data_IF_860232237202
#
_entry.id   IF_860232237202
#
_cell.length_a   1.000
_cell.length_b   1.000
_cell.length_c   1.000
_cell.angle_alpha   90.00
_cell.angle_beta   90.00
_cell.angle_gamma   90.00
#
_symmetry.space_group_name_H-M   'P 1'
#
loop_
_entity.id
_entity.type
_entity.pdbx_description
1 polymer ?
#
# COMPACT_ATOMS: atom_id res chain seq x y z
N UNK A 1 -12.75 -3.34 18.19
CA UNK A 1 -11.18 -2.82 18.25
C UNK A 1 -11.68 -0.98 18.28
N UNK A 2 -11.15 0.44 18.99
CA UNK A 2 -11.10 0.93 19.61
C UNK A 2 -9.91 1.67 19.38
N UNK A 3 -10.27 3.16 18.53
CA UNK A 3 -8.99 4.07 17.99
C UNK A 3 -9.09 5.40 18.42
N UNK A 4 -7.93 5.77 19.13
CA UNK A 4 -8.32 7.02 19.44
C UNK A 4 -7.28 8.34 18.25
N UNK A 5 -7.83 9.33 17.45
CA UNK A 5 -7.22 10.05 16.50
C UNK A 5 -6.98 11.05 16.97
N UNK A 6 -6.02 11.52 17.15
CA UNK A 6 -5.48 12.82 17.73
C UNK A 6 -4.94 13.69 16.70
N UNK A 7 -5.20 14.87 16.43
CA UNK A 7 -4.96 16.26 15.80
C UNK A 7 -4.58 16.91 16.41
N UNK A 8 -3.03 17.75 16.00
CA UNK A 8 -2.21 18.40 17.15
C UNK A 8 -2.71 19.75 16.54
N UNK A 9 -1.76 20.73 16.65
CA UNK A 9 -1.83 22.12 16.49
C UNK A 9 -2.30 22.62 15.23
N UNK A 10 -3.53 23.48 15.19
CA UNK A 10 -3.47 24.24 14.19
C UNK A 10 -4.42 23.33 12.80
N UNK A 11 -4.21 21.78 13.22
CA UNK A 11 -5.40 20.51 12.28
C UNK A 11 -7.03 21.21 12.31
N UNK A 12 -7.59 22.32 13.37
CA UNK A 12 -8.68 22.59 13.64
C UNK A 12 -8.87 23.75 12.54
N UNK A 13 -7.87 24.12 11.75
CA UNK A 13 -8.02 25.39 10.70
C UNK A 13 -8.08 24.48 9.20
N UNK A 14 -8.11 23.49 9.48
CA UNK A 14 -8.48 22.53 8.00
C UNK A 14 -9.91 22.99 6.86
N UNK A 15 -9.43 22.97 5.86
CA UNK A 15 -10.40 24.08 4.91
C UNK A 15 -10.62 25.08 4.97
N UNK A 16 -9.70 25.72 5.84
CA UNK A 16 -9.48 27.72 5.45
C UNK A 16 -7.94 28.08 5.49
N UNK A 17 -6.98 26.85 6.18
CA UNK A 17 -5.73 27.22 6.08
C UNK A 17 -5.52 26.73 4.88
N UNK A 18 -4.49 27.84 3.99
CA UNK A 18 -3.34 27.04 2.74
C UNK A 18 -3.83 25.85 2.06
N UNK A 19 -4.90 26.55 1.48
CA UNK A 19 -6.58 25.28 0.91
C UNK A 19 -5.51 24.55 -0.37
N UNK A 20 -4.52 25.45 -0.81
CA UNK A 20 -3.25 25.10 -1.70
C UNK A 20 -2.41 23.10 -0.98
N UNK A 21 -2.04 23.43 -0.14
CA UNK A 21 -1.02 22.31 0.67
C UNK A 21 -2.15 21.53 1.16
N UNK A 22 -3.32 21.86 1.71
CA UNK A 22 -4.19 20.75 2.40
C UNK A 22 -5.50 20.29 2.20
N UNK A 23 -6.03 21.10 0.81
CA UNK A 23 -7.23 21.15 0.43
C UNK A 23 -8.07 21.74 0.93
N UNK A 24 -9.43 21.66 0.46
CA UNK A 24 -10.81 22.34 0.82
C UNK A 24 -11.48 21.67 1.86
N UNK A 25 -11.01 19.86 2.68
CA UNK A 25 -11.81 19.35 3.83
C UNK A 25 -11.38 20.00 5.03
N UNK A 26 -12.84 19.89 5.81
CA UNK A 26 -12.30 20.30 7.13
C UNK A 26 -12.21 19.46 7.53
N UNK A 27 -11.22 19.68 9.41
CA UNK A 27 -11.46 18.66 10.20
C UNK A 27 -12.64 17.49 10.18
N UNK A 28 -13.38 18.35 10.21
CA UNK A 28 -15.22 17.81 10.32
C UNK A 28 -15.74 16.91 9.60
N UNK A 29 -15.27 17.26 8.33
CA UNK A 29 -15.70 16.19 6.96
C UNK A 29 -14.47 14.99 7.21
N UNK A 30 -13.19 15.22 7.62
CA UNK A 30 -12.07 14.12 7.53
C UNK A 30 -12.65 12.98 8.82
N UNK A 31 -13.06 13.74 9.90
CA UNK A 31 -13.81 12.84 10.74
C UNK A 31 -15.27 12.33 10.66
N UNK A 32 -16.11 12.64 9.80
CA UNK A 32 -17.54 11.87 9.11
C UNK A 32 -16.53 11.18 7.95
N UNK A 33 -15.78 11.35 7.17
CA UNK A 33 -15.20 10.04 6.48
C UNK A 33 -14.46 9.27 7.34
N UNK A 34 -14.10 8.62 8.37
CA UNK A 34 -13.20 8.34 9.12
C UNK A 34 -14.08 7.43 9.91
N UNK A 35 -15.22 7.92 10.44
CA UNK A 35 -16.55 7.09 10.88
C UNK A 35 -16.97 6.40 10.29
N UNK A 36 -17.25 6.92 8.82
CA UNK A 36 -17.95 5.90 7.62
C UNK A 36 -17.29 5.31 6.88
N UNK A 37 -16.06 4.83 7.05
CA UNK A 37 -14.62 3.90 7.22
C UNK A 37 -14.93 2.97 8.15
N UNK A 38 -14.67 3.33 9.26
CA UNK A 38 -14.33 2.40 10.28
C UNK A 38 -15.76 1.68 10.69
N UNK A 39 -17.27 2.13 10.25
CA UNK A 39 -18.13 1.27 10.38
C UNK A 39 -18.07 0.33 9.86
N UNK A 40 -17.47 0.01 8.28
CA UNK A 40 -17.71 -0.90 7.66
C UNK A 40 -16.63 -2.37 8.24
N UNK A 41 -15.93 -2.10 9.31
CA UNK A 41 -14.90 -2.80 9.84
C UNK A 41 -15.24 -2.94 11.21
N UNK A 42 -16.27 -2.36 11.93
CA UNK A 42 -16.85 -2.37 13.53
C UNK A 42 -15.99 -1.96 14.95
N UNK A 43 -15.14 -0.74 14.00
CA UNK A 43 -14.51 -0.17 14.45
C UNK A 43 -14.75 1.34 15.11
N UNK A 44 -14.91 1.08 16.44
CA UNK A 44 -15.20 2.54 17.41
C UNK A 44 -14.08 3.40 17.09
N UNK A 45 -14.37 5.00 16.98
CA UNK A 45 -12.95 5.75 17.15
C UNK A 45 -13.39 7.18 17.58
N UNK A 46 -12.49 7.58 18.25
CA UNK A 46 -12.54 8.78 19.41
C UNK A 46 -11.81 9.81 18.86
N UNK A 47 -11.85 11.01 18.28
CA UNK A 47 -10.95 12.00 17.71
C UNK A 47 -10.85 13.24 18.95
N UNK A 48 -9.38 13.69 19.03
CA UNK A 48 -8.93 14.74 19.65
C UNK A 48 -8.35 15.72 18.98
N UNK A 49 -8.67 17.22 18.99
CA UNK A 49 -7.92 18.13 18.45
C UNK A 49 -7.61 18.92 19.87
N UNK A 50 -6.40 19.13 19.73
CA UNK A 50 -5.38 20.14 20.90
C UNK A 50 -4.47 21.07 20.18
N UNK A 51 -4.11 22.41 20.54
CA UNK A 51 -3.12 23.31 20.30
C UNK A 51 -2.55 23.08 21.36
N UNK A 52 -2.41 22.48 22.41
CA UNK A 52 -1.54 22.26 23.70
C UNK A 52 -1.04 20.75 23.81
N UNK A 53 0.28 20.69 23.91
CA UNK A 53 0.98 19.24 24.02
C UNK A 53 0.61 18.68 25.35
N UNK A 54 0.21 19.27 26.42
CA UNK A 54 0.18 18.75 27.48
C UNK A 54 -1.30 18.01 27.75
N UNK A 55 -2.31 18.74 26.89
CA UNK A 55 -3.61 18.12 26.71
C UNK A 55 -3.29 16.63 25.61
N UNK A 56 -2.52 16.73 24.76
CA UNK A 56 -2.18 15.21 24.06
C UNK A 56 -1.53 14.45 25.01
N UNK A 57 -0.43 14.70 25.79
CA UNK A 57 0.01 13.94 26.61
C UNK A 57 -1.03 13.20 27.29
N UNK A 58 -1.90 13.99 28.30
CA UNK A 58 -2.78 13.12 29.18
C UNK A 58 -3.80 12.11 28.10
N UNK A 59 -3.94 12.55 26.96
CA UNK A 59 -4.98 11.89 26.22
C UNK A 59 -4.32 10.67 25.91
N UNK A 60 -3.02 10.73 25.42
CA UNK A 60 -2.45 9.20 25.34
C UNK A 60 -1.93 8.76 26.50
N UNK A 61 -1.79 9.28 27.79
CA UNK A 61 -1.64 8.81 28.63
C UNK A 61 -3.20 7.79 29.81
N UNK A 62 -4.20 8.68 29.46
CA UNK A 62 -5.56 7.80 29.45
C UNK A 62 -5.90 6.99 28.75
N UNK A 63 -5.44 6.99 27.67
CA UNK A 63 -5.87 6.10 26.69
C UNK A 63 -5.49 4.97 26.28
N UNK A 64 -4.23 4.16 27.00
CA UNK A 64 -3.70 3.31 27.67
C UNK A 64 -5.06 2.03 28.07
N UNK A 65 -5.98 2.69 28.70
CA UNK A 65 -7.34 1.85 29.25
C UNK A 65 -8.14 1.60 28.85
N UNK A 66 -8.35 2.58 27.54
CA UNK A 66 -9.83 2.76 26.66
C UNK A 66 -9.73 2.35 25.35
N UNK A 67 -8.50 2.42 24.50
CA UNK A 67 -8.67 2.48 23.18
C UNK A 67 -7.14 1.06 23.26
N UNK A 68 -7.37 0.60 21.89
CA UNK A 68 -6.58 -0.44 21.54
C UNK A 68 -5.35 -0.01 20.63
N UNK A 69 -5.37 1.09 19.92
CA UNK A 69 -4.29 1.96 19.35
C UNK A 69 -4.43 3.17 18.85
N UNK A 70 -3.42 4.05 18.33
CA UNK A 70 -3.18 5.71 18.13
C UNK A 70 -3.12 5.76 16.79
N UNK A 71 -3.58 6.93 16.00
CA UNK A 71 -3.35 7.71 14.81
C UNK A 71 -3.07 8.88 15.33
N UNK A 72 -2.16 9.92 14.65
CA UNK A 72 -1.73 10.64 15.46
C UNK A 72 -1.09 11.74 14.55
N UNK A 73 -1.85 12.53 14.18
CA UNK A 73 -0.85 13.91 13.22
C UNK A 73 -0.66 15.05 14.86
N UNK A 74 0.60 15.36 14.95
CA UNK A 74 1.10 16.06 15.56
C UNK A 74 1.43 17.49 15.50
N UNK A 75 1.27 17.54 13.94
CA UNK A 75 1.62 18.47 13.48
C UNK A 75 2.80 19.20 13.40
N UNK A 76 3.06 20.64 13.76
CA UNK A 76 4.28 21.28 14.68
C UNK A 76 5.10 20.54 15.72
N UNK A 77 4.38 19.68 16.50
CA UNK A 77 4.51 19.22 17.30
C UNK A 77 5.66 17.58 17.56
N UNK A 78 5.04 17.04 15.94
CA UNK A 78 5.81 16.06 15.48
C UNK A 78 7.38 16.15 15.67
N UNK A 79 8.05 17.43 15.16
CA UNK A 79 9.36 17.71 15.01
C UNK A 79 9.97 18.37 16.29
N UNK A 80 9.22 18.41 17.87
CA UNK A 80 9.33 18.89 18.72
C UNK A 80 9.64 18.53 19.86
N UNK A 81 8.29 17.78 19.97
CA UNK A 81 7.59 17.07 21.07
C UNK A 81 8.48 15.94 21.29
N UNK A 82 9.53 15.68 22.56
CA UNK A 82 9.38 14.78 23.39
C UNK A 82 8.83 14.26 24.04
N UNK A 83 7.65 15.12 24.48
CA UNK A 83 6.99 14.80 25.95
C UNK A 83 6.05 13.76 24.82
N UNK A 84 5.49 13.73 23.67
CA UNK A 84 4.47 13.32 23.01
C UNK A 84 5.20 12.42 23.01
N UNK A 85 6.29 12.09 22.70
CA UNK A 85 7.14 10.61 21.66
C UNK A 85 7.35 9.43 22.98
N UNK A 86 7.42 10.50 24.53
CA UNK A 86 8.05 9.80 25.74
C UNK A 86 6.45 9.09 26.68
N UNK A 87 5.26 9.70 26.17
CA UNK A 87 4.19 9.63 26.54
C UNK A 87 3.54 7.96 25.85
N UNK A 88 3.72 8.40 24.29
CA UNK A 88 3.27 7.01 23.08
C UNK A 88 3.94 5.90 24.02
N UNK A 89 5.60 6.23 23.70
CA UNK A 89 6.30 5.26 24.50
C UNK A 89 6.38 4.79 25.71
N UNK A 90 5.53 4.80 26.65
CA UNK A 90 5.04 4.88 28.16
C UNK A 90 3.76 3.81 27.95
N UNK A 91 2.76 3.72 26.35
CA UNK A 91 1.97 3.34 26.81
C UNK A 91 1.94 1.96 25.55
N UNK A 92 1.21 1.21 26.18
CA UNK A 92 1.22 -0.15 24.89
C UNK A 92 0.20 -0.05 23.77
N UNK A 93 -0.02 0.83 23.10
CA UNK A 93 -0.55 1.24 22.05
C UNK A 93 0.06 1.71 20.99
N UNK A 94 0.18 -0.04 19.89
CA UNK A 94 0.33 0.75 18.48
C UNK A 94 0.33 1.95 17.77
N UNK A 95 0.97 3.04 17.70
CA UNK A 95 0.88 4.10 17.31
C UNK A 95 1.45 4.39 15.61
N UNK A 96 0.19 4.86 14.84
CA UNK A 96 0.37 5.61 13.63
C UNK A 96 0.89 7.09 13.13
N UNK A 97 1.88 7.55 13.44
CA UNK A 97 1.98 9.14 12.63
C UNK A 97 1.33 9.40 11.38
N UNK A 98 0.55 10.20 11.25
CA UNK A 98 0.37 10.63 9.37
C UNK A 98 0.56 11.90 9.90
N UNK A 99 1.55 12.42 8.28
CA UNK A 99 1.68 13.72 7.99
C UNK A 99 0.29 14.09 6.63
N UNK A 100 -0.54 14.84 6.48
CA UNK A 100 -1.20 15.30 5.53
C UNK A 100 -0.36 15.73 4.17
N UNK A 101 1.14 16.37 4.29
CA UNK A 101 1.84 17.15 3.42
C UNK A 101 3.17 15.92 3.71
N UNK A 102 3.75 16.25 2.61
CA UNK A 102 5.22 15.39 2.46
C UNK A 102 6.17 16.67 3.51
N UNK A 103 6.41 15.96 4.35
CA UNK A 103 7.72 16.87 5.00
C UNK A 103 9.05 16.90 4.91
N UNK A 104 9.24 15.74 4.05
CA UNK A 104 10.90 15.98 3.48
C UNK A 104 10.52 16.98 2.25
N UNK A 105 9.50 17.86 1.42
CA UNK A 105 9.39 18.38 0.56
C UNK A 105 9.28 19.83 1.02
N UNK A 106 9.52 19.73 2.18
CA UNK A 106 9.21 20.64 3.40
C UNK A 106 10.50 21.76 3.54
N UNK A 107 9.96 22.36 4.65
CA UNK A 107 11.24 23.39 5.44
C UNK A 107 11.87 22.23 6.37
N UNK A 108 13.65 22.42 6.43
CA UNK A 108 14.20 21.63 6.78
C UNK A 108 14.25 20.87 8.27
N UNK A 109 13.44 21.84 9.11
CA UNK A 109 13.24 21.41 10.36
C UNK A 109 12.24 20.37 10.37
N UNK A 110 11.44 20.37 9.19
CA UNK A 110 10.39 19.05 9.60
C UNK A 110 10.22 17.69 8.86
N UNK A 111 11.69 17.86 8.41
CA UNK A 111 12.69 16.78 7.69
C UNK A 111 12.45 15.39 8.91
N UNK A 112 12.18 15.91 10.22
CA UNK A 112 13.09 15.16 11.71
C UNK A 112 11.54 15.43 12.03
N UNK A 113 11.01 14.12 12.40
CA UNK A 113 9.76 13.29 13.42
C UNK A 113 10.46 12.94 14.57
N UNK A 114 10.49 13.57 15.97
CA UNK A 114 10.49 12.63 16.88
C UNK A 114 9.82 11.61 17.63
N UNK A 115 8.65 11.59 16.61
CA UNK A 115 7.25 10.58 16.80
C UNK A 115 8.09 8.95 16.03
N UNK A 116 8.77 9.14 14.87
CA UNK A 116 9.16 8.35 14.28
C UNK A 116 9.57 7.08 14.44
N UNK A 117 10.16 7.30 15.57
CA UNK A 117 10.83 6.09 16.35
C UNK A 117 9.88 5.41 17.62
N UNK A 118 8.97 5.94 18.15
CA UNK A 118 7.82 5.25 18.75
C UNK A 118 6.65 4.81 17.84
N UNK A 119 6.65 5.51 16.96
CA UNK A 119 5.10 4.53 16.08
C UNK A 119 5.87 3.70 15.51
N UNK A 120 4.35 2.50 15.59
CA UNK A 120 4.92 1.38 14.37
C UNK A 120 5.19 1.56 12.63
N UNK A 121 4.06 3.15 12.25
CA UNK A 121 4.24 3.24 11.20
C UNK A 121 4.22 4.82 11.39
N UNK A 122 5.05 5.82 10.06
CA UNK A 122 4.95 6.70 9.84
C UNK A 122 4.30 7.11 8.24
N UNK A 123 3.34 7.43 8.15
CA UNK A 123 2.67 8.11 7.03
C UNK A 123 2.75 9.48 6.67
N UNK A 124 3.63 9.61 5.41
CA UNK A 124 3.75 11.37 4.91
C UNK A 124 3.30 11.65 3.45
N UNK A 125 2.76 12.45 3.30
CA UNK A 125 2.44 13.26 1.78
C UNK A 125 1.47 12.24 1.42
N UNK A 126 0.54 11.48 1.76
CA UNK A 126 -0.59 11.05 1.35
C UNK A 126 -2.29 12.15 1.33
N UNK A 127 -1.92 13.36 1.70
CA UNK A 127 -3.06 14.02 1.67
C UNK A 127 -3.78 13.12 2.67
N UNK A 128 -5.25 13.43 2.90
CA UNK A 128 -6.13 12.93 3.97
C UNK A 128 -6.27 11.62 4.08
N UNK A 129 -6.30 11.04 3.08
CA UNK A 129 -6.41 9.61 2.67
C UNK A 129 -5.25 8.70 3.75
N UNK A 130 -3.77 9.65 3.77
CA UNK A 130 -3.14 9.01 5.38
C UNK A 130 -3.54 8.12 6.12
N UNK A 131 -4.64 9.28 6.74
CA UNK A 131 -5.60 8.85 8.26
C UNK A 131 -6.23 7.39 8.17
N UNK A 132 -7.00 6.86 6.67
CA UNK A 132 -7.92 6.05 6.42
C UNK A 132 -6.54 5.01 6.30
N UNK A 133 -5.19 4.74 5.59
CA UNK A 133 -4.25 3.98 5.48
C UNK A 133 -3.66 3.63 7.17
N UNK A 134 -3.64 4.84 8.01
CA UNK A 134 -3.19 4.48 9.17
C UNK A 134 -4.29 3.53 10.20
N UNK A 135 -5.29 4.10 9.57
CA UNK A 135 -6.90 3.23 10.50
C UNK A 135 -6.50 1.73 9.98
N UNK A 136 -6.35 1.44 8.43
CA UNK A 136 -6.41 -0.07 8.11
C UNK A 136 -5.41 -0.62 7.87
N UNK A 137 -3.87 0.35 8.42
CA UNK A 137 -3.12 -0.80 9.08
C UNK A 137 -2.62 -1.32 10.38
N UNK A 138 -3.61 -0.33 11.42
CA UNK A 138 -3.92 -0.79 12.63
C UNK A 138 -5.33 -1.92 12.80
N UNK A 139 -5.98 -1.64 12.00
CA UNK A 139 -7.26 -2.86 11.37
C UNK A 139 -6.09 -4.31 11.03
N UNK A 140 -5.77 -4.43 10.30
CA UNK A 140 -4.74 -5.32 10.28
C UNK A 140 -3.56 -6.02 10.78
N UNK A 141 -3.03 -5.23 11.77
CA UNK A 141 -2.27 -5.47 12.54
C UNK A 141 -2.80 -6.14 13.98
N UNK A 142 -3.91 -5.61 13.85
CA UNK A 142 -4.98 -6.13 15.40
C UNK A 142 -5.97 -7.70 14.88
N UNK A 143 -6.17 -8.19 13.38
CA UNK A 143 -7.07 -8.90 12.87
C UNK A 143 -6.53 -9.75 12.83
N UNK A 144 -5.02 -9.66 11.90
CA UNK A 144 -4.03 -10.38 11.27
C UNK A 144 -2.86 -9.98 11.33
N UNK A 145 -2.06 -9.94 12.47
CA UNK A 145 -0.71 -9.26 12.68
C UNK A 145 0.42 -10.02 12.00
N UNK A 146 1.16 -9.17 11.41
CA UNK A 146 2.34 -9.65 10.27
C UNK A 146 3.73 -10.00 11.51
N UNK A 147 4.40 -10.62 10.76
CA UNK A 147 5.94 -10.42 10.85
C UNK A 147 6.69 -9.70 9.75
N UNK A 148 7.42 -8.83 10.10
CA UNK A 148 8.07 -8.35 9.27
C UNK A 148 9.61 -9.29 8.76
N UNK A 149 9.91 -9.58 8.14
CA UNK A 149 11.01 -10.13 7.69
C UNK A 149 11.73 -9.96 6.26
N UNK A 150 13.20 -9.72 6.21
CA UNK A 150 13.72 -9.26 5.29
C UNK A 150 14.28 -10.44 4.21
N UNK A 151 13.95 -10.34 2.64
CA UNK A 151 13.99 -11.06 1.83
C UNK A 151 15.52 -11.09 0.97
N UNK A 152 16.05 -9.72 1.15
CA UNK A 152 17.13 -9.67 0.19
C UNK A 152 18.62 -9.01 1.35
N UNK A 153 19.53 -8.66 0.31
CA UNK A 153 20.43 -8.16 1.19
C UNK A 153 20.37 -6.86 1.32
N UNK A 154 19.58 -5.73 0.92
CA UNK A 154 19.92 -4.56 1.64
C UNK A 154 18.16 -4.57 3.09
N UNK A 155 18.34 -3.45 3.44
CA UNK A 155 17.55 -3.36 5.08
C UNK A 155 16.13 -2.81 4.51
N UNK A 156 16.56 -2.48 3.56
CA UNK A 156 15.09 -2.10 2.82
C UNK A 156 14.31 -3.17 1.83
N UNK A 157 14.61 -4.29 1.53
CA UNK A 157 14.23 -5.60 1.17
C UNK A 157 13.12 -6.19 2.13
N UNK A 158 12.19 -5.62 2.54
CA UNK A 158 11.63 -6.95 3.96
C UNK A 158 10.27 -6.77 3.24
N UNK A 159 9.35 -8.35 3.79
CA UNK A 159 8.28 -8.88 3.60
C UNK A 159 7.57 -8.46 4.87
N UNK A 160 6.32 -7.66 4.96
CA UNK A 160 5.29 -8.25 5.94
C UNK A 160 4.43 -9.70 5.75
N UNK A 161 4.89 -10.51 6.33
CA UNK A 161 4.32 -11.99 6.83
C UNK A 161 3.44 -12.52 7.08
N UNK A 162 1.89 -12.94 6.81
CA UNK A 162 0.70 -13.18 7.48
C UNK A 162 0.78 -14.52 7.11
N UNK A 163 0.42 -15.80 7.99
CA UNK A 163 -0.02 -17.38 6.85
C UNK A 163 -1.35 -17.49 8.20
N UNK A 164 -2.47 -18.12 7.15
CA UNK A 164 -2.99 -18.66 7.92
C UNK A 164 -3.00 -19.27 9.07
N UNK A 165 -4.14 -19.71 10.12
CA UNK A 165 -4.25 -20.49 10.98
C UNK A 165 -4.75 -22.61 10.70
N UNK A 166 -4.37 -23.33 10.58
CA UNK A 166 -4.77 -24.63 10.16
C UNK A 166 -3.73 -25.22 9.60
N UNK A 167 -4.00 -26.28 9.11
CA UNK A 167 -2.99 -27.04 8.32
C UNK A 167 -2.65 -26.63 6.96
N UNK A 168 -1.34 -26.57 6.89
CA UNK A 168 -0.85 -26.16 5.58
C UNK A 168 -0.80 -27.29 4.60
N UNK A 169 0.06 -27.31 3.41
CA UNK A 169 0.88 -26.12 3.07
C UNK A 169 -0.53 -24.98 2.23
N UNK A 170 -0.28 -23.80 2.54
CA UNK A 170 -0.82 -22.73 1.85
C UNK A 170 -0.29 -22.08 0.53
N UNK A 171 -1.46 -22.10 -0.17
CA UNK A 171 -1.02 -20.75 -1.52
C UNK A 171 -0.41 -19.55 -0.77
N UNK A 172 0.83 -19.18 -1.38
CA UNK A 172 0.57 -17.48 -1.20
C UNK A 172 0.38 -16.54 -2.33
N UNK A 173 0.16 -15.82 -1.29
CA UNK A 173 0.11 -13.76 -2.64
C UNK A 173 1.13 -13.31 -2.12
N UNK A 174 1.80 -12.98 -3.11
CA UNK A 174 3.40 -11.79 -2.90
C UNK A 174 1.98 -10.82 -3.45
N UNK A 175 1.90 -9.64 -2.44
CA UNK A 175 1.24 -8.63 -2.52
C UNK A 175 2.96 -7.50 -3.34
N UNK A 176 2.44 -6.84 -4.21
CA UNK A 176 2.89 -5.74 -4.55
C UNK A 176 2.59 -4.52 -4.87
N UNK A 177 2.81 -3.67 -4.17
CA UNK A 177 1.84 -2.34 -3.92
C UNK A 177 2.31 -1.27 -5.25
N UNK A 178 1.06 -0.33 -5.33
CA UNK A 178 1.11 0.76 -5.89
C UNK A 178 1.59 1.99 -5.74
N UNK A 179 0.93 2.77 -6.37
CA UNK A 179 1.85 4.15 -6.04
C UNK A 179 3.05 5.16 -6.49
N UNK A 180 3.00 4.67 -8.07
CA UNK A 180 3.87 5.35 -8.71
C UNK A 180 5.17 5.40 -8.59
N UNK A 181 5.24 4.32 -8.20
CA UNK A 181 6.85 3.86 -7.26
C UNK A 181 7.16 4.89 -6.86
N UNK A 182 6.33 5.73 -5.77
CA UNK A 182 7.18 6.78 -4.94
C UNK A 182 7.37 6.07 -3.63
N UNK A 183 8.00 6.96 -2.60
CA UNK A 183 8.66 6.33 -1.77
C UNK A 183 7.31 7.33 -0.53
N UNK A 184 6.51 7.61 -0.69
CA UNK A 184 5.41 7.79 -0.10
C UNK A 184 4.26 7.00 0.35
N UNK A 185 4.33 6.16 -0.59
CA UNK A 185 3.66 5.04 -1.03
C UNK A 185 4.45 3.19 -0.72
N UNK A 186 3.95 3.16 0.60
CA UNK A 186 4.65 1.84 0.89
C UNK A 186 4.09 0.21 1.06
N UNK A 187 4.60 -0.63 1.59
CA UNK A 187 3.36 -2.35 1.73
C UNK A 187 2.27 -1.82 1.99
N UNK A 188 2.43 -0.89 3.33
CA UNK A 188 1.21 -1.23 3.95
C UNK A 188 -0.27 -0.63 3.14
N UNK A 189 -0.19 -0.40 2.22
CA UNK A 189 -1.36 0.19 1.47
C UNK A 189 -2.09 -0.97 0.78
N UNK A 190 -1.44 -2.30 0.72
CA UNK A 190 -1.97 -3.61 0.75
C UNK A 190 -2.34 -4.13 2.02
N UNK A 191 -2.32 -3.86 3.01
CA UNK A 191 -2.89 -4.31 4.44
C UNK A 191 -4.09 -4.68 4.76
N UNK A 192 -4.96 -4.10 3.93
CA UNK A 192 -6.54 -4.65 3.91
C UNK A 192 -6.71 -5.89 3.08
N UNK A 193 -5.94 -5.74 2.07
CA UNK A 193 -6.14 -6.58 0.93
C UNK A 193 -5.26 -8.31 1.87
N UNK A 194 -4.44 -7.81 2.27
CA UNK A 194 -3.49 -8.93 2.79
C UNK A 194 -3.97 -9.53 4.47
N UNK A 195 -4.80 -8.59 4.94
CA UNK A 195 -5.59 -9.30 6.38
C UNK A 195 -6.83 -10.33 6.16
N UNK A 196 -7.40 -9.55 4.74
CA UNK A 196 -8.59 -10.33 4.33
C UNK A 196 -8.35 -12.12 3.38
N UNK A 197 -7.31 -11.80 2.85
CA UNK A 197 -6.52 -13.14 1.55
C UNK A 197 -6.26 -14.42 2.98
N UNK A 198 -6.21 -13.86 4.18
CA UNK A 198 -5.91 -14.87 5.07
C UNK A 198 -7.27 -15.83 5.36
N UNK A 199 -8.47 -15.18 5.99
CA UNK A 199 -9.49 -15.54 5.74
C UNK A 199 -10.07 -16.75 4.53
N UNK A 200 -9.29 -16.45 3.68
CA UNK A 200 -9.34 -17.37 2.54
C UNK A 200 -8.44 -18.33 2.17
N UNK A 201 -7.67 -18.58 3.63
CA UNK A 201 -6.80 -20.17 3.38
C UNK A 201 -5.61 -19.23 2.72
N UNK A 202 -5.11 -18.16 2.13
CA UNK A 202 -4.04 -17.72 1.39
C UNK A 202 -2.92 -17.22 2.73
N UNK A 203 -1.60 -17.74 2.35
CA UNK A 203 -0.49 -16.79 3.00
C UNK A 203 -0.37 -15.39 2.23
N UNK A 204 -0.23 -14.51 3.05
CA UNK A 204 0.48 -13.38 2.08
C UNK A 204 1.66 -12.81 2.59
N UNK A 205 2.45 -12.07 1.80
CA UNK A 205 3.38 -11.85 2.10
C UNK A 205 4.01 -10.21 0.81
N UNK A 206 3.09 -9.56 1.84
CA UNK A 206 3.43 -7.47 1.17
C UNK A 206 5.09 -7.55 1.26
N UNK A 207 5.11 -7.03 -0.25
CA UNK A 207 6.74 -6.73 -0.33
C UNK A 207 6.88 -5.35 -0.30
N UNK A 208 7.69 -4.51 0.54
CA UNK A 208 8.36 -3.04 -0.15
C UNK A 208 9.78 -3.68 -0.84
N UNK A 209 9.60 -2.63 -2.20
CA UNK A 209 10.65 -3.18 -3.07
C UNK A 209 11.08 -1.91 -3.51
N UNK A 210 12.81 -1.48 -4.26
CA UNK A 210 13.38 -0.22 -4.55
C UNK A 210 12.24 0.69 -5.29
N UNK A 211 12.33 1.97 -4.44
CA UNK A 211 11.33 3.23 -5.23
C UNK A 211 12.52 4.24 -5.54
N UNK A 212 11.88 4.97 -6.33
CA UNK A 212 12.23 6.38 -6.86
C UNK A 212 12.93 6.70 -8.03
N UNK A 213 13.80 7.43 -8.10
CA UNK A 213 14.18 7.73 -9.37
C UNK A 213 15.47 6.55 -10.35
N UNK A 214 15.16 6.13 -11.03
CA UNK A 214 16.11 5.40 -11.79
C UNK A 214 16.08 3.67 -10.83
N UNK A 215 15.01 3.43 -10.26
CA UNK A 215 14.97 2.30 -9.10
C UNK A 215 14.33 1.06 -10.15
N UNK A 216 14.00 1.19 -11.10
CA UNK A 216 13.42 -0.09 -11.93
C UNK A 216 13.87 -1.13 -12.35
N UNK A 217 15.63 -1.12 -12.33
CA UNK A 217 16.52 -2.73 -12.70
C UNK A 217 16.64 -2.97 -11.31
N UNK A 218 16.57 -2.51 -10.06
CA UNK A 218 16.48 -2.87 -8.72
C UNK A 218 15.19 -3.28 -8.17
N UNK A 219 14.16 -2.99 -8.69
CA UNK A 219 12.96 -3.08 -7.75
C UNK A 219 12.56 -4.51 -8.61
N UNK A 220 12.87 -4.74 -10.06
CA UNK A 220 12.70 -5.72 -10.69
C UNK A 220 13.66 -7.05 -9.99
N UNK A 221 14.52 -6.91 -9.36
CA UNK A 221 15.28 -7.90 -8.75
C UNK A 221 15.27 -8.60 -7.50
N UNK A 222 14.70 -7.19 -6.88
CA UNK A 222 13.45 -7.22 -5.47
C UNK A 222 12.29 -8.47 -5.78
N UNK A 223 11.62 -8.25 -7.01
CA UNK A 223 10.74 -8.82 -6.77
C UNK A 223 11.12 -10.36 -7.44
N UNK A 224 12.15 -10.78 -7.85
CA UNK A 224 13.11 -12.21 -8.55
C UNK A 224 13.37 -12.51 -7.03
N UNK A 225 13.93 -12.06 -6.07
CA UNK A 225 14.66 -11.79 -4.66
C UNK A 225 13.08 -12.59 -3.66
N UNK A 226 12.31 -11.64 -3.69
CA UNK A 226 10.90 -12.32 -3.02
C UNK A 226 10.43 -13.42 -3.26
N UNK A 227 10.35 -13.39 -4.61
CA UNK A 227 9.39 -15.41 -4.84
C UNK A 227 10.99 -16.10 -4.58
N UNK A 228 11.63 -16.07 -4.92
CA UNK A 228 12.47 -16.83 -4.64
C UNK A 228 13.25 -17.31 -3.30
N UNK A 229 12.88 -16.33 -2.25
CA UNK A 229 12.99 -16.37 -1.01
C UNK A 229 11.60 -17.11 -0.37
N UNK A 230 10.15 -16.77 -0.86
CA UNK A 230 8.98 -17.41 -0.41
C UNK A 230 9.11 -19.06 -1.05
N UNK A 231 9.74 -19.15 -2.34
CA UNK A 231 9.81 -20.64 -2.25
C UNK A 231 10.57 -21.36 -1.82
N UNK A 232 11.82 -20.76 -1.48
CA UNK A 232 13.25 -21.25 -0.66
C UNK A 232 12.69 -21.83 0.93
N UNK A 233 12.09 -20.83 1.62
CA UNK A 233 11.43 -20.37 2.90
C UNK A 233 10.25 -21.52 3.16
N UNK A 234 9.21 -22.31 2.00
CA UNK A 234 7.97 -22.84 1.91
C UNK A 234 7.80 -23.88 2.91
N UNK A 235 8.84 -24.71 3.12
CA UNK A 235 8.88 -25.69 4.09
C UNK A 235 9.17 -24.86 5.58
N UNK A 236 9.50 -23.70 6.20
CA UNK A 236 9.61 -23.21 7.14
C UNK A 236 8.14 -22.32 7.25
N UNK A 237 7.57 -22.07 6.46
CA UNK A 237 6.33 -21.78 6.79
C UNK A 237 4.82 -21.83 6.25
N UNK A 238 4.99 -23.62 6.23
CA UNK A 238 4.02 -24.23 5.39
C UNK A 238 3.84 -23.60 4.01
N UNK A 239 4.04 -23.15 3.38
CA UNK A 239 3.83 -22.80 2.21
C UNK A 239 3.56 -23.78 0.92
N UNK A 240 2.48 -23.99 0.12
CA UNK A 240 3.15 -24.62 -1.15
C UNK A 240 3.94 -24.06 -2.31
N UNK A 241 5.25 -24.58 -2.31
CA UNK A 241 6.04 -23.40 -3.44
C UNK A 241 5.45 -23.64 -4.97
N UNK A 242 4.71 -24.15 -4.92
CA UNK A 242 3.92 -24.35 -6.52
C UNK A 242 3.22 -23.31 -6.91
N UNK A 243 2.98 -22.68 -5.70
CA UNK A 243 1.20 -22.10 -5.64
C UNK A 243 1.60 -20.59 -4.69
N UNK A 244 2.52 -19.99 -5.85
CA UNK A 244 3.12 -18.78 -5.59
C UNK A 244 2.63 -17.99 -6.34
N UNK A 245 1.81 -16.85 -5.94
CA UNK A 245 0.84 -15.98 -7.11
C UNK A 245 1.07 -14.28 -6.84
N UNK A 246 1.86 -14.07 -7.86
CA UNK A 246 2.09 -12.30 -8.13
C UNK A 246 0.96 -11.62 -7.44
N UNK A 247 0.80 -10.65 -6.84
CA UNK A 247 -0.52 -9.47 -6.68
C UNK A 247 -0.11 -8.37 -6.87
N UNK A 248 0.01 -8.12 -7.94
CA UNK A 248 0.39 -6.49 -8.41
C UNK A 248 -0.89 -5.39 -8.12
N UNK A 249 -0.83 -4.20 -7.41
CA UNK A 249 -1.79 -3.24 -7.87
C UNK A 249 -0.99 -2.31 -8.42
N UNK A 250 -1.63 -1.48 -9.61
CA UNK A 250 -1.31 -0.20 -10.23
C UNK A 250 0.16 -0.35 -10.98
N UNK A 251 1.18 0.45 -10.41
CA UNK A 251 2.44 0.47 -10.57
C UNK A 251 3.24 -1.05 -9.97
N UNK A 252 2.63 -1.41 -9.24
CA UNK A 252 3.15 -2.72 -8.88
C UNK A 252 2.40 -3.97 -9.41
N UNK A 253 1.16 -3.54 -10.21
CA UNK A 253 0.79 -4.53 -11.46
C UNK A 253 1.87 -4.89 -12.58
N UNK A 254 2.50 -3.14 -13.01
CA UNK A 254 3.27 -3.93 -13.53
C UNK A 254 4.51 -4.12 -13.91
N UNK A 255 5.27 -4.27 -12.52
CA UNK A 255 6.09 -4.94 -11.97
C UNK A 255 6.04 -6.48 -12.07
N UNK A 256 4.89 -7.14 -11.41
CA UNK A 256 4.35 -8.64 -11.26
C UNK A 256 4.27 -8.62 -13.06
N UNK A 257 3.46 -7.88 -13.96
CA UNK A 257 3.67 -8.09 -15.27
C UNK A 257 4.93 -8.63 -16.12
N UNK A 258 5.59 -7.68 -15.48
CA UNK A 258 7.10 -7.32 -15.90
C UNK A 258 7.83 -8.83 -15.50
N UNK A 259 7.97 -9.02 -14.12
CA UNK A 259 8.40 -10.35 -13.92
C UNK A 259 7.64 -11.38 -13.81
N UNK A 260 6.47 -11.31 -14.39
CA UNK A 260 5.89 -12.85 -14.92
C UNK A 260 6.88 -13.40 -16.13
N UNK A 261 7.25 -12.61 -16.95
CA UNK A 261 7.77 -13.08 -18.20
C UNK A 261 9.82 -13.76 -17.54
N UNK A 262 9.65 -13.06 -16.62
CA UNK A 262 11.31 -13.96 -15.86
C UNK A 262 11.34 -14.70 -14.97
N UNK A 263 10.06 -14.56 -14.40
CA UNK A 263 9.98 -15.91 -13.57
C UNK A 263 9.00 -16.80 -13.83
N UNK A 264 9.58 -18.05 -14.42
CA UNK A 264 8.24 -18.90 -15.28
C UNK A 264 7.58 -19.99 -14.19
N UNK A 265 8.33 -19.72 -12.93
CA UNK A 265 7.95 -20.67 -11.45
C UNK A 265 7.39 -20.15 -10.43
N UNK A 266 6.22 -19.07 -10.97
CA UNK A 266 5.30 -18.91 -10.08
C UNK A 266 3.85 -19.53 -10.81
N UNK A 267 2.76 -19.38 -9.84
CA UNK A 267 1.81 -20.06 -10.79
C UNK A 267 0.93 -18.92 -11.47
N UNK A 268 1.00 -17.99 -11.48
CA UNK A 268 0.45 -16.86 -12.36
C UNK A 268 0.78 -15.46 -11.79
N UNK A 269 0.28 -14.58 -12.11
CA UNK A 269 -0.15 -13.16 -11.58
C UNK A 269 -1.65 -12.78 -11.85
N UNK A 270 -2.06 -12.13 -10.58
CA UNK A 270 -3.23 -11.30 -10.64
C UNK A 270 -3.05 -10.03 -10.64
N UNK A 271 -3.32 -9.08 -11.94
CA UNK A 271 -2.83 -7.64 -11.76
C UNK A 271 -4.24 -6.94 -11.88
N UNK A 272 -4.53 -6.00 -10.55
CA UNK A 272 -5.36 -4.59 -10.47
C UNK A 272 -5.01 -3.65 -10.79
N UNK A 273 -5.47 -3.29 -11.41
CA UNK A 273 -5.82 -1.94 -12.45
C UNK A 273 -4.53 -1.48 -12.34
N UNK A 274 -3.58 -3.02 -13.31
CA UNK A 274 -1.85 -2.49 -13.84
C UNK A 274 -1.62 -1.96 -14.62
N UNK A 275 -1.07 -1.11 -14.62
CA UNK A 275 -0.44 -0.26 -15.51
C UNK A 275 0.57 -1.31 -16.67
N UNK A 276 -0.45 -1.08 -18.12
CA UNK A 276 0.24 -2.27 -19.01
C UNK A 276 0.93 -1.45 -20.03
N UNK A 277 0.44 0.21 -20.14
CA UNK A 277 1.30 0.66 -21.30
C UNK A 277 2.26 1.78 -20.34
N UNK A 278 3.62 1.58 -20.51
CA UNK A 278 4.45 2.54 -19.51
C UNK A 278 4.61 4.19 -20.51
N UNK A 279 4.00 4.13 -21.87
CA UNK A 279 4.41 5.60 -22.86
C UNK A 279 2.82 6.16 -22.45
N UNK A 280 1.56 5.73 -22.78
CA UNK A 280 0.41 6.02 -22.28
C UNK A 280 0.15 6.56 -21.28
N UNK A 281 1.13 5.69 -19.76
CA UNK A 281 1.18 6.10 -18.29
C UNK A 281 1.56 7.46 -18.46
N UNK A 282 2.96 7.90 -19.08
CA UNK A 282 3.53 8.71 -19.00
C UNK A 282 2.94 10.13 -20.12
N UNK A 283 2.26 10.47 -20.82
CA UNK A 283 1.65 11.11 -21.68
C UNK A 283 0.93 11.37 -20.18
N UNK A 284 -0.37 10.76 -19.98
CA UNK A 284 -1.03 10.84 -19.12
C UNK A 284 -0.94 12.38 -17.99
N UNK A 285 0.35 12.21 -17.58
CA UNK A 285 0.85 13.05 -16.34
C UNK A 285 2.21 13.71 -16.30
N UNK A 286 2.21 14.79 -17.65
CA UNK A 286 3.29 14.84 -17.70
C UNK A 286 3.93 16.35 -16.70
N UNK A 287 2.98 16.78 -16.40
CA UNK A 287 3.65 17.17 -14.99
C UNK A 287 4.52 16.62 -13.71
N UNK A 288 4.37 15.07 -14.11
CA UNK A 288 4.48 14.56 -12.82
C UNK A 288 5.37 13.14 -13.14
N UNK A 289 5.63 12.98 -13.95
CA UNK A 289 6.27 11.91 -14.93
C UNK A 289 6.58 10.62 -13.94
N UNK A 290 5.57 9.63 -13.77
CA UNK A 290 5.92 8.77 -12.91
C UNK A 290 6.96 7.53 -13.94
N UNK A 291 6.78 7.55 -14.77
CA UNK A 291 7.60 6.29 -15.53
C UNK A 291 8.69 6.80 -15.90
N UNK A 292 8.94 7.93 -16.13
CA UNK A 292 10.54 8.91 -16.68
C UNK A 292 11.11 8.91 -15.52
N UNK A 293 10.50 9.23 -14.03
CA UNK A 293 10.76 8.84 -12.99
C UNK A 293 11.66 7.03 -12.47
N UNK A 294 10.92 6.25 -12.81
CA UNK A 294 11.20 5.27 -12.36
C UNK A 294 12.44 4.12 -13.22
N UNK A 295 12.22 5.39 -14.49
CA UNK A 295 13.47 4.71 -15.52
C UNK A 295 14.64 5.65 -15.60
N UNK A 296 14.51 6.60 -14.60
CA UNK A 296 15.42 7.61 -14.51
C UNK A 296 16.11 8.87 -15.90
N UNK A 297 15.46 8.38 -16.69
CA UNK A 297 15.17 9.12 -17.98
C UNK A 297 14.19 8.77 -18.69
N UNK A 298 13.86 10.42 -19.45
CA UNK A 298 12.85 10.13 -20.31
C UNK A 298 12.88 8.86 -21.42
N UNK A 299 11.65 9.20 -22.58
CA UNK A 299 11.78 8.68 -23.67
C UNK A 299 12.26 8.46 -24.51
N UNK A 300 12.57 10.28 -24.68
CA UNK A 300 13.51 11.01 -25.73
C UNK A 300 14.79 10.49 -25.76
N UNK A 301 15.13 10.89 -24.39
CA UNK A 301 16.34 10.72 -23.99
C UNK A 301 17.49 8.93 -23.62
N UNK A 302 16.12 8.29 -23.56
CA UNK A 302 16.76 6.80 -23.52
C UNK A 302 15.14 5.85 -24.40
N UNK A 303 15.39 5.77 -25.24
CA UNK A 303 14.15 4.84 -26.24
C UNK A 303 13.94 3.55 -25.85
N UNK A 304 15.67 2.81 -26.24
CA UNK A 304 15.89 1.08 -25.89
C UNK A 304 15.59 1.05 -24.25
N UNK A 305 15.98 1.55 -23.39
CA UNK A 305 15.50 1.50 -22.20
C UNK A 305 13.73 1.24 -21.87
N UNK A 306 13.08 2.34 -22.38
CA UNK A 306 11.75 2.28 -22.48
C UNK A 306 11.19 1.14 -23.14
N UNK A 307 11.59 0.50 -24.43
CA UNK A 307 11.75 -0.67 -24.96
C UNK A 307 11.81 -2.07 -24.55
N UNK A 308 12.54 -1.91 -23.68
CA UNK A 308 12.84 -2.89 -22.36
C UNK A 308 12.18 -3.17 -21.36
N UNK A 309 11.76 -2.21 -20.75
CA UNK A 309 11.05 -2.35 -19.73
C UNK A 309 9.29 -2.03 -20.25
N UNK A 310 8.87 -1.91 -21.67
CA UNK A 310 7.83 -2.57 -21.96
C UNK A 310 7.32 -3.54 -21.84
N UNK A 311 6.11 -3.61 -21.16
CA UNK A 311 5.53 -5.75 -21.33
C UNK A 311 5.34 -6.18 -22.62
N UNK A 312 6.72 -6.29 -23.40
CA UNK A 312 6.69 -6.95 -24.30
C UNK A 312 6.82 -8.97 -24.20
N UNK A 313 6.19 -9.40 -25.62
CA UNK A 313 6.63 -10.87 -25.20
C UNK A 313 4.64 -11.43 -25.16
N UNK A 314 4.87 -12.96 -25.21
CA UNK A 314 3.52 -14.12 -25.02
C UNK A 314 4.05 -14.59 -23.29
N UNK A 315 3.40 -14.20 -22.26
CA UNK A 315 3.75 -14.95 -21.02
C UNK A 315 2.88 -16.08 -21.19
N UNK A 316 3.53 -16.80 -20.66
CA UNK A 316 3.32 -18.49 -20.41
C UNK A 316 2.96 -18.96 -19.44
N UNK A 317 2.52 -18.01 -18.43
CA UNK A 317 1.90 -18.38 -16.97
C UNK A 317 0.66 -17.89 -17.32
N UNK A 318 -0.78 -18.31 -16.70
CA UNK A 318 -1.87 -17.30 -16.06
C UNK A 318 -1.50 -16.47 -15.90
N UNK A 319 -2.28 -15.05 -16.27
CA UNK A 319 -2.62 -14.02 -15.95
C UNK A 319 -4.01 -13.41 -15.83
N UNK A 320 -4.60 -12.71 -14.69
CA UNK A 320 -5.35 -12.27 -14.61
C UNK A 320 -5.94 -10.88 -13.92
N UNK A 321 -6.34 -9.65 -15.10
CA UNK A 321 -6.28 -8.55 -14.54
C UNK A 321 -7.57 -8.27 -14.51
N UNK A 322 -7.49 -7.63 -13.42
CA UNK A 322 -8.91 -7.25 -12.69
C UNK A 322 -9.05 -5.46 -12.78
N UNK A 323 -10.11 -4.81 -13.41
CA UNK A 323 -10.31 -3.53 -13.46
C UNK A 323 -11.61 -2.96 -13.21
N UNK A 324 -11.30 -1.25 -12.61
CA UNK A 324 -13.16 -0.88 -12.23
C UNK A 324 -13.39 0.26 -13.40
N UNK A 325 -14.39 0.03 -13.57
CA UNK A 325 -14.88 0.77 -14.89
C UNK A 325 -14.78 1.89 -14.31
N UNK A 326 -14.83 2.35 -13.34
CA UNK A 326 -14.58 3.86 -12.71
C UNK A 326 -13.34 4.57 -12.32
N UNK A 327 -11.82 3.81 -13.13
CA UNK A 327 -10.80 4.06 -12.70
C UNK A 327 -10.77 5.24 -13.78
N UNK A 328 -10.04 6.17 -12.80
CA UNK A 328 -9.57 7.69 -13.34
C UNK A 328 -8.39 7.74 -13.28
N UNK A 329 -7.69 6.54 -12.70
CA UNK A 329 -6.32 7.23 -12.57
C UNK A 329 -5.29 6.63 -13.61
N UNK A 330 -5.64 4.81 -14.04
CA UNK A 330 -5.02 3.92 -15.17
C UNK A 330 -6.10 3.88 -15.91
N UNK A 331 -6.03 4.57 -17.19
CA UNK A 331 -7.31 4.31 -18.15
C UNK A 331 -7.41 2.70 -18.45
N UNK A 332 -8.59 1.86 -18.29
CA UNK A 332 -9.19 0.73 -18.61
C UNK A 332 -8.78 -0.28 -20.04
N UNK A 333 -8.61 1.45 -20.88
CA UNK A 333 -7.89 0.80 -22.49
C UNK A 333 -6.82 -0.11 -22.43
N UNK A 334 -5.85 0.45 -21.25
CA UNK A 334 -4.47 -0.31 -20.80
C UNK A 334 -5.13 -1.92 -21.26
N UNK A 335 -5.71 -2.02 -20.03
CA UNK A 335 -5.90 -3.58 -19.51
C UNK A 335 -6.63 -4.30 -20.59
N UNK A 336 -7.69 -3.83 -21.28
CA UNK A 336 -8.18 -3.95 -22.63
C UNK A 336 -7.20 -4.58 -23.73
N UNK A 337 -6.50 -3.42 -23.73
CA UNK A 337 -5.47 -3.97 -24.97
C UNK A 337 -4.29 -5.12 -24.71
N UNK A 338 -3.83 -5.37 -23.68
CA UNK A 338 -3.21 -5.73 -22.85
C UNK A 338 -3.90 -7.07 -23.02
N UNK A 339 -4.64 -7.78 -22.41
CA UNK A 339 -5.48 -8.80 -22.70
C UNK A 339 -5.98 -9.47 -23.55
N UNK A 340 -6.01 -8.42 -25.14
CA UNK A 340 -6.16 -8.90 -26.17
C UNK A 340 -4.74 -9.48 -27.05
N UNK A 341 -3.26 -9.94 -25.88
CA UNK A 341 -2.32 -10.06 -26.86
C UNK A 341 -2.24 -11.65 -26.84
N UNK A 342 -2.72 -12.33 -25.94
CA UNK A 342 -2.99 -14.03 -25.80
C UNK A 342 -4.53 -14.18 -24.94
N UNK A 343 -4.43 -15.86 -24.93
CA UNK A 343 -5.66 -15.94 -24.12
C UNK A 343 -5.35 -16.81 -23.10
N UNK A 344 -3.83 -16.48 -22.63
CA UNK A 344 -3.36 -16.81 -21.46
C UNK A 344 -3.88 -15.70 -20.30
N UNK A 345 -3.89 -14.38 -21.45
CA UNK A 345 -4.38 -13.26 -20.26
C UNK A 345 -5.72 -13.06 -20.15
N UNK A 346 -6.30 -13.00 -18.83
CA UNK A 346 -8.11 -12.70 -18.36
C UNK A 346 -8.14 -11.50 -18.45
N UNK A 347 -9.23 -10.52 -18.56
CA UNK A 347 -9.47 -9.43 -18.05
C UNK A 347 -11.38 -9.79 -17.13
N UNK A 348 -11.31 -8.61 -16.08
CA UNK A 348 -12.60 -9.03 -15.49
C UNK A 348 -12.65 -7.55 -15.50
N UNK A 349 -13.89 -6.87 -15.94
CA UNK A 349 -14.05 -5.50 -15.46
C UNK A 349 -14.78 -5.24 -14.90
N UNK A 350 -15.12 -4.63 -13.15
CA UNK A 350 -16.18 -4.67 -12.47
C UNK A 350 -16.41 -3.09 -12.36
N UNK A 351 -18.01 -3.23 -12.16
CA UNK A 351 -18.60 -2.37 -12.34
C UNK A 351 -18.96 -1.66 -11.42
N UNK A 352 -18.90 0.12 -11.69
CA UNK A 352 -18.74 0.89 -10.30
C UNK A 352 -17.33 0.84 -9.60
N UNK A 353 -16.68 0.34 -10.06
CA UNK A 353 -15.24 0.20 -8.59
C UNK A 353 -14.20 1.07 -9.25
N UNK A 354 -13.43 1.78 -8.74
CA UNK A 354 -12.51 2.70 -8.59
C UNK A 354 -11.35 2.07 -8.94
N UNK A 355 -9.88 3.07 -9.22
CA UNK A 355 -8.83 2.55 -8.90
C UNK A 355 -8.23 2.04 -7.22
N UNK A 356 -8.72 2.37 -6.30
CA UNK A 356 -8.86 1.87 -5.04
C UNK A 356 -9.73 0.51 -4.22
N UNK A 357 -10.99 0.17 -4.99
CA UNK A 357 -12.11 -0.46 -4.97
C UNK A 357 -11.33 -2.20 -4.78
N UNK A 358 -10.71 -2.30 -5.59
CA UNK A 358 -9.58 -3.47 -5.84
C UNK A 358 -8.27 -4.43 -5.14
N UNK A 359 -8.22 -3.35 -4.04
CA UNK A 359 -7.38 -3.73 -2.78
C UNK A 359 -8.36 -3.12 -1.67
N UNK A 360 -9.61 -2.79 -1.94
CA UNK A 360 -10.35 -2.81 -0.30
C UNK A 360 -11.32 -4.19 -0.34
N UNK A 361 -11.21 -4.73 0.89
CA UNK A 361 -12.17 -6.19 1.01
C UNK A 361 -13.27 -5.93 0.98
N UNK A 362 -13.52 -5.09 1.29
CA UNK A 362 -15.23 -4.29 1.91
C UNK A 362 -15.81 -3.78 0.34
N UNK A 363 -14.97 -3.83 -0.70
CA UNK A 363 -15.57 -2.93 -2.19
C UNK A 363 -16.39 -3.90 -2.71
N UNK A 364 -17.33 -3.77 -3.82
CA UNK A 364 -17.53 -4.63 -4.66
C UNK A 364 -17.35 -5.34 -5.46
N UNK A 365 -16.08 -5.01 -5.96
CA UNK A 365 -14.81 -5.56 -6.47
C UNK A 365 -14.10 -6.46 -5.75
N UNK A 366 -14.23 -6.94 -4.44
CA UNK A 366 -13.78 -8.01 -3.60
C UNK A 366 -13.92 -9.63 -4.21
N UNK A 367 -15.17 -9.76 -4.61
CA UNK A 367 -15.34 -11.11 -5.29
C UNK A 367 -14.67 -11.33 -6.08
N UNK A 368 -14.62 -10.65 -7.44
CA UNK A 368 -13.94 -10.65 -8.94
C UNK A 368 -12.70 -10.80 -8.40
N UNK A 369 -11.73 -10.02 -7.55
CA UNK A 369 -10.45 -10.25 -7.09
C UNK A 369 -10.59 -12.25 -6.53
N UNK A 370 -11.02 -12.23 -5.70
CA UNK A 370 -10.72 -13.51 -5.23
C UNK A 370 -11.16 -14.74 -6.26
N UNK A 371 -12.17 -14.46 -7.21
CA UNK A 371 -12.15 -15.13 -8.71
C UNK A 371 -10.86 -15.05 -9.11
N UNK A 372 -10.24 -14.06 -9.21
CA UNK A 372 -8.74 -14.07 -10.28
C UNK A 372 -7.74 -15.03 -9.91
N UNK A 373 -7.64 -14.89 -8.52
CA UNK A 373 -6.82 -15.48 -7.07
C UNK A 373 -7.18 -17.28 -7.45
N UNK A 374 -8.27 -17.05 -7.30
CA UNK A 374 -8.72 -18.91 -7.79
C UNK A 374 -8.25 -19.16 -9.41
N UNK A 375 -8.28 -18.39 -10.17
CA UNK A 375 -8.37 -18.89 -11.46
C UNK A 375 -6.56 -18.71 -11.75
N UNK A 376 -6.03 -17.86 -11.41
CA UNK A 376 -4.32 -17.91 -11.26
C UNK A 376 -3.92 -19.31 -10.94
N UNK A 377 -4.41 -20.22 -10.16
CA UNK A 377 -3.76 -21.46 -9.41
C UNK A 377 -4.58 -22.49 -9.56
N UNK A 378 -5.94 -22.91 -11.14
CA UNK A 378 -6.03 -23.48 -11.46
C UNK A 378 -5.58 -23.90 -13.02
N UNK A 379 -4.51 -24.93 -12.47
CA UNK A 379 -3.74 -25.20 -13.55
C UNK A 379 -3.64 -26.93 -13.33
#
# INVERSE_FOLDING_TARGET
>A
MRILIINGPNLNLLGTRDPQLYGDATLADLEADWRTHCERYDVAIEALQSNHEGVIVDAIGEGQHRFDALVINAGALSHYSRSIADAIGAVDLPAVEVHISNIYERETWRHVSVLKDVCVLTIVGRGTSGYINAIDHLIAMHTSPARTLQYGEENTTVLDLRVPSGDGPHPVAILVHGGFWRTIWTRDLMDPMAAALIGHGWATANIEYSLGEGSYANAMRDLESAVLWVQSNAAEHDFDPKMVVLVGHSAGGYLSLAAAARLPTVAGVVGLAAVTDLEAMSVSRQDDDPVARLLGASLSDAPRLWHQAGLSGSPTIPIHLVHGSEDDTVDLAQSTNYSQQTDTIRLTVVDGCDHMSLIDPTSPAWPSVLSAMDLATST
#
